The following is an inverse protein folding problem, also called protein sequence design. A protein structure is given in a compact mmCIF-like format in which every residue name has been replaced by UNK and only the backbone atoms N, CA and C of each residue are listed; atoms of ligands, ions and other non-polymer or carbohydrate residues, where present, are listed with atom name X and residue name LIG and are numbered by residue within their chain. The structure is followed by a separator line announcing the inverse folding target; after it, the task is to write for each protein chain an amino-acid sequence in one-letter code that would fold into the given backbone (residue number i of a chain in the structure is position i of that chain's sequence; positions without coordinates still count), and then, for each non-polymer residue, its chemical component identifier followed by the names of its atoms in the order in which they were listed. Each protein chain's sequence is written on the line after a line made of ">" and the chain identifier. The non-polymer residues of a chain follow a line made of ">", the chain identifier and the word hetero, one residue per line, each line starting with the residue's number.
data_IF_236999072571
#
_entry.id   IF_236999072571
#
_cell.length_a   1.000
_cell.length_b   1.000
_cell.length_c   1.000
_cell.angle_alpha   90.00
_cell.angle_beta   90.00
_cell.angle_gamma   90.00
#
_symmetry.space_group_name_H-M   'P 1'
#
loop_
_entity.id
_entity.type
_entity.pdbx_description
1 polymer ?
#
# COMPACT_ATOMS: atom_id res chain seq x y z
N UNK A 1 4.75 9.74 2.50
CA UNK A 1 4.95 10.29 1.43
C UNK A 1 6.60 10.63 1.72
N UNK A 2 7.06 11.02 0.85
CA UNK A 2 7.99 11.87 1.30
C UNK A 2 8.47 13.22 0.69
N UNK A 3 9.18 14.34 1.18
CA UNK A 3 9.20 15.22 0.57
C UNK A 3 9.64 15.32 -1.03
N UNK A 4 10.67 14.56 -1.63
CA UNK A 4 10.89 14.45 -2.53
C UNK A 4 9.81 14.09 -3.83
N UNK A 5 9.18 13.19 -2.87
CA UNK A 5 7.92 12.52 -4.08
C UNK A 5 6.80 13.54 -4.18
N UNK A 6 6.30 14.28 -2.98
CA UNK A 6 5.67 15.74 -2.95
C UNK A 6 6.18 16.69 -4.39
N UNK A 7 7.10 17.39 -4.33
CA UNK A 7 7.76 18.09 -5.23
C UNK A 7 8.04 17.32 -6.55
N UNK A 8 8.15 16.34 -6.84
CA UNK A 8 8.57 15.90 -7.74
C UNK A 8 6.89 16.06 -9.04
N UNK A 9 5.99 15.07 -7.90
CA UNK A 9 3.95 15.30 -8.52
C UNK A 9 4.02 16.67 -8.79
N UNK A 10 4.25 17.84 -7.62
CA UNK A 10 3.77 19.52 -7.94
C UNK A 10 4.42 19.70 -9.39
N UNK A 11 5.94 19.16 -9.60
CA UNK A 11 6.53 19.68 -11.05
C UNK A 11 5.30 18.91 -11.96
N UNK A 12 5.09 17.60 -12.16
CA UNK A 12 4.52 16.77 -13.00
C UNK A 12 3.02 17.49 -13.39
N UNK A 13 2.25 17.96 -11.94
CA UNK A 13 0.97 18.16 -12.28
C UNK A 13 1.09 19.91 -12.35
N UNK A 14 2.33 20.53 -12.79
CA UNK A 14 2.14 21.99 -12.78
C UNK A 14 1.21 22.57 -13.70
N UNK A 15 1.08 21.92 -14.85
CA UNK A 15 0.44 22.46 -16.15
C UNK A 15 -1.18 22.67 -15.75
N UNK A 16 -1.36 21.64 -14.56
CA UNK A 16 -2.80 21.57 -14.21
C UNK A 16 -3.35 22.52 -13.21
N UNK A 17 -2.52 22.99 -12.79
CA UNK A 17 -2.57 24.52 -11.41
C UNK A 17 -3.35 25.29 -12.05
N UNK A 18 -3.79 26.30 -11.44
CA UNK A 18 -4.74 27.55 -11.52
C UNK A 18 -3.88 28.45 -12.22
N UNK A 19 -4.08 29.01 -12.87
CA UNK A 19 -2.90 30.05 -13.73
C UNK A 19 -1.30 30.02 -14.40
N UNK A 20 -1.34 28.28 -14.15
CA UNK A 20 0.14 28.39 -14.47
C UNK A 20 0.10 27.76 -16.13
N UNK A 21 -0.88 27.62 -16.37
CA UNK A 21 -1.44 27.13 -17.93
C UNK A 21 -0.35 27.88 -19.19
N UNK A 22 0.30 29.03 -18.94
CA UNK A 22 1.12 29.60 -19.80
C UNK A 22 2.31 29.89 -19.34
N UNK A 23 3.04 29.30 -17.60
CA UNK A 23 3.68 29.49 -17.35
C UNK A 23 4.66 27.81 -17.40
N UNK A 24 6.19 28.05 -17.35
CA UNK A 24 7.17 27.36 -17.50
C UNK A 24 7.26 26.88 -15.73
N UNK A 25 7.28 25.71 -15.58
CA UNK A 25 7.72 25.17 -13.96
C UNK A 25 9.19 25.85 -13.63
N UNK A 26 9.13 26.72 -12.22
CA UNK A 26 10.74 27.31 -12.16
C UNK A 26 11.49 26.10 -11.59
N UNK A 27 10.66 25.14 -11.53
CA UNK A 27 11.83 23.72 -11.01
C UNK A 27 11.76 22.96 -11.72
N UNK A 28 13.26 22.18 -11.83
CA UNK A 28 13.22 20.98 -13.14
C UNK A 28 14.16 20.05 -12.02
N UNK A 29 14.18 18.89 -12.64
CA UNK A 29 14.78 17.51 -11.61
C UNK A 29 15.78 17.07 -12.97
N UNK A 30 16.78 16.90 -12.74
CA UNK A 30 17.80 15.91 -13.31
C UNK A 30 17.21 14.75 -13.44
N UNK A 31 17.89 13.66 -14.50
CA UNK A 31 17.43 12.41 -14.35
C UNK A 31 18.19 11.62 -13.13
N UNK A 32 19.18 12.02 -12.80
CA UNK A 32 19.69 11.27 -11.25
C UNK A 32 18.84 11.85 -10.36
N UNK A 33 18.46 12.62 -10.49
CA UNK A 33 17.26 13.46 -9.06
C UNK A 33 16.02 12.57 -9.26
N UNK A 34 15.40 11.91 -10.17
CA UNK A 34 14.38 11.64 -10.47
C UNK A 34 14.63 10.03 -10.09
N UNK A 35 15.94 9.30 -9.84
CA UNK A 35 15.95 7.97 -9.15
C UNK A 35 15.36 7.54 -8.24
N UNK A 36 14.90 5.97 -8.24
CA UNK A 36 14.28 5.96 -7.08
C UNK A 36 13.05 6.52 -6.92
N UNK A 37 12.42 7.64 -7.50
CA UNK A 37 10.88 8.07 -7.25
C UNK A 37 9.80 7.26 -8.32
N UNK A 38 9.97 6.56 -9.01
CA UNK A 38 9.42 5.50 -9.81
C UNK A 38 8.79 4.04 -8.61
N UNK A 39 10.14 4.10 -7.95
CA UNK A 39 9.93 3.11 -6.52
C UNK A 39 8.62 3.69 -5.35
N UNK A 40 8.93 4.89 -5.25
CA UNK A 40 8.27 5.67 -4.38
C UNK A 40 6.47 5.54 -4.87
N UNK A 41 6.66 5.89 -6.29
CA UNK A 41 5.36 5.69 -7.13
C UNK A 41 4.45 4.36 -6.71
N UNK A 42 5.05 3.18 -7.00
CA UNK A 42 4.86 1.83 -6.88
C UNK A 42 4.14 1.71 -4.73
N UNK A 43 5.20 2.34 -4.32
CA UNK A 43 5.06 2.13 -2.25
C UNK A 43 3.99 2.65 -2.35
N UNK A 44 3.50 4.02 -2.84
CA UNK A 44 2.40 4.53 -2.39
C UNK A 44 0.85 3.97 -3.22
N UNK A 45 1.40 2.90 -4.14
CA UNK A 45 -0.30 2.08 -4.94
C UNK A 45 0.00 1.11 -4.16
N UNK A 46 0.84 0.46 -3.49
CA UNK A 46 0.79 -0.51 -2.90
C UNK A 46 0.57 -0.68 -1.19
N UNK A 47 0.45 0.81 -0.33
CA UNK A 47 0.33 1.05 0.36
C UNK A 47 -1.38 1.55 0.86
N UNK A 48 -1.48 1.66 -0.61
CA UNK A 48 -3.02 1.99 -0.63
C UNK A 48 -3.84 0.62 -0.62
N UNK A 49 -3.31 -0.80 -1.56
CA UNK A 49 -4.14 -2.08 -1.27
C UNK A 49 -3.72 -2.30 -0.14
N UNK A 50 -2.56 -2.39 0.94
CA UNK A 50 -2.61 -2.42 2.12
C UNK A 50 -3.50 -1.96 2.94
N UNK A 51 -3.62 -0.72 3.28
CA UNK A 51 -4.78 -0.32 4.13
C UNK A 51 -5.86 -0.62 3.84
N UNK A 52 -6.82 -0.79 2.30
CA UNK A 52 -7.58 -1.36 1.61
C UNK A 52 -8.21 -2.91 2.72
N UNK A 53 -7.27 -3.51 2.45
CA UNK A 53 -7.42 -5.05 3.19
C UNK A 53 -7.11 -4.47 4.77
N UNK A 54 -6.42 -3.61 5.38
CA UNK A 54 -6.52 -3.16 6.79
C UNK A 54 -8.00 -3.13 7.01
N UNK A 55 -8.70 -2.48 6.23
CA UNK A 55 -9.98 -1.95 6.43
C UNK A 55 -11.38 -2.84 6.25
N UNK A 56 -11.01 -4.13 5.44
CA UNK A 56 -11.54 -5.41 5.38
C UNK A 56 -11.53 -5.94 6.44
N UNK A 57 -10.33 -6.26 7.24
CA UNK A 57 -10.45 -7.10 8.18
C UNK A 57 -10.66 -6.50 9.97
N UNK A 58 -11.46 -4.87 9.46
CA UNK A 58 -11.54 -4.46 10.54
C UNK A 58 -11.35 -3.46 11.42
N UNK A 59 -10.35 -2.42 10.20
CA UNK A 59 -9.46 -1.94 10.89
C UNK A 59 -8.64 -1.72 11.28
N UNK A 60 -7.83 -2.70 11.44
CA UNK A 60 -6.34 -2.69 12.32
C UNK A 60 -5.33 -1.42 11.94
N UNK A 61 -4.76 -1.39 12.92
CA UNK A 61 -4.49 0.18 12.93
C UNK A 61 -3.14 -0.41 12.40
N UNK A 62 -2.00 0.56 11.87
CA UNK A 62 -0.74 0.70 11.50
C UNK A 62 0.13 -0.29 12.23
N UNK A 63 0.18 -0.78 13.17
CA UNK A 63 0.72 -1.52 13.97
C UNK A 63 0.42 -2.94 14.32
N UNK A 64 -1.11 -3.28 13.65
CA UNK A 64 -1.59 -4.43 13.77
C UNK A 64 -2.50 -4.63 14.87
N UNK A 65 -3.02 -3.72 15.95
CA UNK A 65 -3.71 -4.21 16.71
C UNK A 65 -5.17 -3.80 16.13
N UNK A 66 -5.90 -4.67 17.07
CA UNK A 66 -7.76 -4.68 17.06
C UNK A 66 -8.33 -4.65 18.47
N UNK A 67 -9.19 -3.83 18.65
CA UNK A 67 -9.83 -4.05 19.92
C UNK A 67 -10.34 -5.29 19.97
N UNK A 68 -10.06 -5.73 21.74
CA UNK A 68 -10.74 -7.01 21.90
C UNK A 68 -12.20 -7.96 21.51
N UNK A 69 -12.93 -6.74 21.39
CA UNK A 69 -14.19 -6.95 21.03
C UNK A 69 -14.84 -7.43 19.47
N UNK A 70 -13.82 -6.96 18.51
CA UNK A 70 -13.69 -6.98 17.32
C UNK A 70 -12.76 -8.15 16.89
N UNK A 71 -11.61 -8.89 17.87
CA UNK A 71 -11.00 -9.62 17.89
C UNK A 71 -11.67 -10.93 16.87
N UNK A 72 -11.83 -11.82 17.41
CA UNK A 72 -12.84 -13.31 16.65
C UNK A 72 -13.42 -12.60 15.20
N UNK A 73 -14.19 -11.52 15.23
CA UNK A 73 -14.26 -10.75 13.54
C UNK A 73 -13.36 -10.58 12.98
N UNK A 74 -12.52 -10.11 12.90
CA UNK A 74 -11.11 -9.88 12.61
C UNK A 74 -10.49 -11.03 11.89
N UNK A 75 -10.02 -12.02 12.73
CA UNK A 75 -9.91 -13.41 13.08
C UNK A 75 -10.02 -14.38 11.52
N UNK A 76 -11.76 -13.92 11.84
CA UNK A 76 -12.53 -14.60 10.83
C UNK A 76 -12.40 -14.23 9.38
N UNK A 77 -12.79 -12.43 9.07
CA UNK A 77 -12.50 -11.83 8.13
C UNK A 77 -10.85 -11.90 7.19
N UNK A 78 -10.12 -12.26 8.28
CA UNK A 78 -8.39 -12.59 7.73
C UNK A 78 -8.53 -13.95 6.96
N UNK A 79 -8.98 -14.62 7.69
CA UNK A 79 -9.03 -16.61 7.29
C UNK A 79 -9.90 -16.44 6.15
N UNK A 80 -11.52 -15.56 5.68
CA UNK A 80 -11.80 -15.15 4.44
C UNK A 80 -10.91 -14.47 3.64
N UNK A 81 -10.41 -13.39 3.51
CA UNK A 81 -9.55 -12.64 2.70
C UNK A 81 -8.15 -13.44 2.54
N UNK A 82 -7.65 -14.28 3.18
CA UNK A 82 -6.70 -15.28 2.90
C UNK A 82 -6.77 -16.28 1.70
N UNK A 83 -8.51 -16.75 2.05
CA UNK A 83 -9.37 -18.00 1.06
C UNK A 83 -9.48 -17.05 -0.10
N UNK A 84 -9.71 -15.51 -0.28
CA UNK A 84 -10.33 -15.46 -1.29
C UNK A 84 -9.13 -14.97 -2.63
N UNK A 85 -7.95 -14.79 -1.67
CA UNK A 85 -6.82 -14.55 -2.28
C UNK A 85 -5.93 -15.68 -2.81
N UNK A 86 -5.96 -16.87 -2.20
CA UNK A 86 -5.69 -18.13 -2.69
C UNK A 86 -6.29 -18.57 -3.70
N UNK A 87 -7.65 -18.37 -3.53
CA UNK A 87 -8.39 -18.63 -4.97
C UNK A 87 -8.75 -17.81 -6.40
N UNK A 88 -7.89 -16.70 -6.42
CA UNK A 88 -7.60 -15.90 -7.04
C UNK A 88 -6.22 -16.28 -7.78
N UNK A 89 -5.67 -16.80 -7.16
CA UNK A 89 -3.95 -17.75 -7.85
C UNK A 89 -4.36 -18.53 -8.86
N UNK A 90 -5.49 -19.26 -8.98
CA UNK A 90 -6.57 -20.45 -10.14
C UNK A 90 -5.40 -21.40 -9.81
N UNK A 91 -5.06 -21.86 -8.60
CA UNK A 91 -4.10 -23.00 -8.26
C UNK A 91 -2.25 -23.22 -8.91
N UNK A 92 -2.37 -21.54 -9.02
CA UNK A 92 -0.64 -21.05 -9.32
C UNK A 92 -0.41 -21.53 -8.34
N UNK A 93 0.78 -22.64 -8.10
CA UNK A 93 1.54 -22.89 -6.79
C UNK A 93 2.83 -21.68 -6.84
N UNK A 94 3.27 -20.87 -7.50
CA UNK A 94 4.37 -20.07 -7.47
C UNK A 94 3.55 -18.68 -7.20
N UNK A 95 2.06 -18.03 -7.11
CA UNK A 95 1.88 -17.23 -6.68
C UNK A 95 0.93 -17.69 -5.80
N UNK A 96 0.54 -19.08 -4.88
CA UNK A 96 -0.16 -19.37 -3.44
C UNK A 96 1.25 -19.16 -2.83
N UNK A 97 2.94 -19.55 -2.95
CA UNK A 97 4.14 -19.17 -2.50
C UNK A 97 3.95 -17.93 -1.98
N UNK A 98 4.27 -17.18 -3.26
CA UNK A 98 4.54 -15.63 -2.94
C UNK A 98 3.23 -15.02 -2.10
N UNK A 99 2.02 -15.37 -1.85
CA UNK A 99 1.51 -15.15 -1.26
C UNK A 99 1.77 -15.32 0.19
N UNK A 100 2.29 -16.50 0.67
CA UNK A 100 2.03 -17.14 1.55
C UNK A 100 3.75 -16.02 2.00
N UNK A 101 4.83 -16.13 1.18
CA UNK A 101 6.16 -15.29 2.10
C UNK A 101 5.62 -14.06 2.46
N UNK A 102 4.83 -13.66 1.48
CA UNK A 102 4.57 -11.81 1.41
C UNK A 102 3.76 -11.84 2.42
N UNK A 103 2.97 -12.55 3.24
CA UNK A 103 1.54 -12.78 4.26
C UNK A 103 1.91 -11.53 5.37
N UNK A 104 0.99 -10.44 5.34
CA UNK A 104 1.48 -9.47 6.70
C UNK A 104 0.49 -9.85 7.46
N UNK A 105 -0.08 -10.17 7.77
CA UNK A 105 -0.99 -10.68 9.21
C UNK A 105 -0.71 -12.35 9.68
N UNK A 106 0.04 -11.62 10.43
CA UNK A 106 0.52 -13.32 10.97
C UNK A 106 -0.09 -12.63 12.66
N UNK A 107 -1.14 -13.75 12.91
CA UNK A 107 -1.26 -14.02 14.12
C UNK A 107 0.05 -14.75 14.96
N UNK A 108 0.33 -13.77 16.02
CA UNK A 108 1.51 -14.36 16.78
C UNK A 108 0.31 -14.69 18.32
N UNK A 109 0.63 -15.61 18.62
CA UNK A 109 -0.36 -16.14 19.77
C UNK A 109 1.60 -15.61 20.92
N UNK A 110 0.90 -14.83 21.69
CA UNK A 110 1.29 -14.46 23.30
C UNK A 110 1.59 -15.56 23.87
N UNK A 111 3.00 -15.96 23.95
CA UNK A 111 3.41 -16.88 24.91
C UNK A 111 3.28 -16.59 26.51
N UNK A 112 2.20 -16.83 27.37
CA UNK A 112 2.26 -16.82 28.83
C UNK A 112 2.98 -17.84 29.75
#
# INVERSE_FOLDING_TARGET
>A
MTLKGALIRMVEYWSHLPGTKELHCPVQFTEAALEGFHDEGLWFNLNKVVNHRRDQIGGVNEDGWISNQRYDDAVEELVRLKESLVASAEGSQDDIRLLEKGWLFRDRKEIN
#
